data_IF_530295704507
#
_entry.id   IF_530295704507
#
_cell.length_a   1.000
_cell.length_b   1.000
_cell.length_c   1.000
_cell.angle_alpha   90.00
_cell.angle_beta   90.00
_cell.angle_gamma   90.00
#
_symmetry.space_group_name_H-M   'P 1'
#
loop_
_entity.id
_entity.type
_entity.pdbx_description
1 polymer ?
#
# COMPACT_ATOMS: atom_id res chain seq x y z
N UNK A 1 -12.86 -8.82 1.27
CA UNK A 1 -12.15 -8.93 2.09
C UNK A 1 -13.16 -10.12 2.64
N UNK A 2 -14.21 -10.28 3.59
CA UNK A 2 -14.92 -11.30 4.07
C UNK A 2 -14.77 -11.78 3.81
N UNK A 3 -14.93 -12.78 2.59
CA UNK A 3 -15.20 -13.91 1.95
C UNK A 3 -13.24 -14.45 2.87
N UNK A 4 -12.76 -13.66 2.20
CA UNK A 4 -10.94 -14.65 2.68
C UNK A 4 -11.18 -14.80 4.14
N UNK A 5 -11.59 -13.77 5.17
CA UNK A 5 -11.43 -14.45 6.39
C UNK A 5 -12.38 -15.33 6.98
N UNK A 6 -13.38 -15.69 6.41
CA UNK A 6 -13.88 -16.73 6.42
C UNK A 6 -13.89 -18.27 5.63
N UNK A 7 -13.21 -18.32 4.80
CA UNK A 7 -13.01 -19.35 3.49
C UNK A 7 -11.27 -19.84 4.08
N UNK A 8 -10.53 -19.86 5.77
CA UNK A 8 -9.67 -20.20 6.17
C UNK A 8 -9.24 -21.69 5.90
N UNK A 9 -9.24 -22.16 4.62
CA UNK A 9 -9.38 -24.04 4.44
C UNK A 9 -7.89 -24.10 3.49
N UNK A 10 -7.49 -25.52 4.40
CA UNK A 10 -6.40 -25.95 4.02
C UNK A 10 -6.35 -26.61 1.95
N UNK A 11 -7.57 -27.03 1.89
CA UNK A 11 -7.85 -27.59 0.23
C UNK A 11 -7.88 -26.13 -0.56
N UNK A 12 -8.50 -25.32 0.15
CA UNK A 12 -8.12 -24.26 -1.21
C UNK A 12 -7.16 -23.01 -1.13
N UNK A 13 -6.27 -23.97 -0.29
CA UNK A 13 -4.39 -22.51 -0.19
C UNK A 13 -4.54 -21.27 0.59
N UNK A 14 -5.75 -21.36 1.36
CA UNK A 14 -6.06 -20.11 1.79
C UNK A 14 -6.02 -20.03 3.53
N UNK A 15 -5.14 -20.87 4.00
CA UNK A 15 -5.09 -21.49 5.44
C UNK A 15 -3.68 -20.48 6.00
N UNK A 16 -3.93 -20.03 7.29
CA UNK A 16 -2.82 -19.10 7.67
C UNK A 16 -1.34 -20.06 7.52
N UNK A 17 -0.16 -19.78 7.22
CA UNK A 17 0.65 -20.41 6.99
C UNK A 17 1.92 -19.65 8.54
N UNK A 18 1.63 -18.51 8.75
CA UNK A 18 1.94 -17.70 9.76
C UNK A 18 1.32 -16.41 10.04
N UNK A 19 0.91 -15.88 11.10
CA UNK A 19 1.24 -14.37 12.11
C UNK A 19 2.02 -13.65 12.14
N UNK A 20 1.69 -12.76 11.55
CA UNK A 20 2.83 -11.53 12.10
C UNK A 20 3.41 -11.37 13.64
N UNK A 21 4.48 -11.65 14.08
CA UNK A 21 5.22 -11.84 15.22
C UNK A 21 5.30 -10.40 15.84
N UNK A 22 4.84 -9.63 15.30
CA UNK A 22 5.52 -8.25 15.79
C UNK A 22 4.18 -7.25 15.83
N UNK A 23 4.51 -7.01 17.56
CA UNK A 23 3.89 -5.69 17.98
C UNK A 23 3.42 -4.45 17.21
N UNK A 24 4.46 -3.92 16.68
CA UNK A 24 4.37 -2.81 16.14
C UNK A 24 3.62 -3.18 14.54
N UNK A 25 3.68 -4.12 14.11
CA UNK A 25 3.00 -4.50 12.84
C UNK A 25 1.76 -4.36 13.36
N UNK A 26 1.21 -4.96 14.15
CA UNK A 26 -0.47 -4.98 15.17
C UNK A 26 -0.76 -3.24 15.13
N UNK A 27 -0.02 -2.58 15.54
CA UNK A 27 -0.05 -1.18 16.13
C UNK A 27 -0.52 -0.47 14.53
N UNK A 28 0.43 -0.82 14.02
CA UNK A 28 0.08 -0.21 12.32
C UNK A 28 -0.87 -0.65 11.76
N UNK A 29 -1.63 -1.55 11.33
CA UNK A 29 -2.47 -1.91 11.11
C UNK A 29 -3.91 -1.52 11.90
N UNK A 30 -3.89 -1.66 13.13
CA UNK A 30 -4.85 -1.21 14.01
C UNK A 30 -5.19 0.52 14.06
N UNK A 31 -4.13 1.38 13.96
CA UNK A 31 -4.78 2.67 13.68
C UNK A 31 -5.16 2.94 12.74
N UNK A 32 -5.14 2.26 11.18
CA UNK A 32 -6.10 2.53 10.13
C UNK A 32 -7.17 1.88 10.18
N UNK A 33 -8.01 1.27 11.19
CA UNK A 33 -9.50 0.65 11.24
C UNK A 33 -9.99 1.43 12.63
N UNK A 34 -11.00 1.25 12.30
CA UNK A 34 -11.88 1.61 13.81
C UNK A 34 -11.97 1.24 15.19
N UNK A 35 -11.96 1.34 16.49
CA UNK A 35 -11.75 2.37 16.78
C UNK A 35 -11.00 3.22 16.91
N UNK A 36 -9.61 3.00 16.56
CA UNK A 36 -8.22 3.91 16.41
C UNK A 36 -7.82 5.01 15.01
N UNK A 37 -9.54 5.05 14.43
CA UNK A 37 -8.81 5.45 13.05
C UNK A 37 -8.53 7.09 13.61
N UNK A 38 -7.37 7.57 12.72
CA UNK A 38 -6.85 8.77 13.31
C UNK A 38 -7.93 10.32 12.24
N UNK A 39 -8.16 9.33 11.05
CA UNK A 39 -8.61 10.45 10.10
C UNK A 39 -10.17 10.62 10.54
N UNK A 40 -10.54 11.58 9.76
CA UNK A 40 -11.84 12.00 9.92
C UNK A 40 -12.64 12.33 10.94
N UNK A 41 -12.02 13.88 11.21
CA UNK A 41 -12.54 14.09 12.47
C UNK A 41 -11.20 14.22 13.71
N UNK A 42 -10.30 12.97 13.09
CA UNK A 42 -9.63 12.89 14.10
C UNK A 42 -8.47 13.74 13.69
N UNK A 43 -7.51 13.58 14.92
CA UNK A 43 -5.76 14.25 14.63
C UNK A 43 -5.54 14.07 13.22
N UNK A 44 -5.50 13.29 12.62
CA UNK A 44 -5.09 13.23 11.09
C UNK A 44 -5.57 13.36 9.94
N UNK A 45 -6.53 14.23 10.54
CA UNK A 45 -7.87 14.84 9.49
C UNK A 45 -7.21 15.91 8.95
N UNK A 46 -6.91 15.46 7.42
CA UNK A 46 -6.28 16.13 6.47
C UNK A 46 -7.06 16.95 5.64
N UNK A 47 -8.39 16.69 6.37
CA UNK A 47 -9.61 17.91 5.42
C UNK A 47 -10.06 18.84 5.63
N UNK A 48 -9.64 19.33 6.78
CA UNK A 48 -9.82 20.77 7.60
C UNK A 48 -9.52 21.97 6.57
N UNK A 49 -11.21 22.51 6.73
CA UNK A 49 -11.20 23.75 5.48
C UNK A 49 -10.61 23.35 4.14
N UNK A 50 -11.16 22.59 3.62
CA UNK A 50 -11.09 21.88 2.44
C UNK A 50 -12.03 20.94 1.69
N UNK A 51 -11.76 21.42 0.59
CA UNK A 51 -12.87 20.70 -0.34
C UNK A 51 -12.18 19.44 -1.44
N UNK A 52 -12.65 19.22 -2.40
CA UNK A 52 -11.65 18.11 -3.42
C UNK A 52 -11.66 18.61 -4.34
N UNK A 53 -10.68 18.09 -5.45
CA UNK A 53 -10.66 18.43 -6.52
C UNK A 53 -11.31 18.67 -7.48
N UNK A 54 -13.12 18.37 -6.88
CA UNK A 54 -13.87 19.43 -8.03
C UNK A 54 -13.78 20.83 -8.30
N UNK A 55 -13.48 20.93 -6.59
CA UNK A 55 -14.27 22.27 -6.31
C UNK A 55 -13.24 22.96 -7.06
N UNK A 56 -11.96 22.50 -6.77
CA UNK A 56 -10.73 23.34 -7.23
C UNK A 56 -10.39 23.40 -8.97
N UNK A 57 -11.39 22.37 -9.98
CA UNK A 57 -11.39 22.37 -10.83
C UNK A 57 -12.66 22.95 -11.61
N UNK A 58 -14.14 23.27 -10.58
CA UNK A 58 -15.25 23.78 -11.06
C UNK A 58 -14.76 24.80 -12.50
N UNK A 59 -15.41 24.66 -13.54
CA UNK A 59 -15.46 25.73 -15.04
C UNK A 59 -14.37 25.30 -15.65
N UNK A 60 -13.63 23.94 -15.15
CA UNK A 60 -12.71 23.80 -16.22
C UNK A 60 -13.05 21.91 -16.42
N UNK A 61 -14.56 21.61 -17.45
CA UNK A 61 -14.57 20.48 -17.16
C UNK A 61 -13.41 19.12 -18.16
N UNK A 62 -13.10 19.70 -19.18
CA UNK A 62 -12.00 18.90 -19.51
C UNK A 62 -10.38 18.23 -18.31
N UNK A 63 -10.25 19.58 -17.41
CA UNK A 63 -9.17 19.13 -16.75
C UNK A 63 -9.88 18.08 -15.76
N UNK A 64 -11.75 18.64 -14.82
CA UNK A 64 -11.95 17.47 -14.42
C UNK A 64 -12.42 16.68 -14.72
N UNK A 65 -12.87 16.30 -16.26
CA UNK A 65 -12.99 14.96 -17.07
C UNK A 65 -11.42 13.80 -16.53
N UNK A 66 -10.15 14.55 -16.94
CA UNK A 66 -8.98 14.16 -16.96
C UNK A 66 -8.58 13.38 -15.62
N UNK A 67 -8.43 14.85 -14.53
CA UNK A 67 -8.52 14.40 -13.57
C UNK A 67 -9.39 13.12 -12.51
N UNK A 68 -10.64 13.14 -13.23
CA UNK A 68 -11.45 11.99 -12.97
C UNK A 68 -11.00 10.72 -13.22
N UNK A 69 -10.10 10.61 -14.42
CA UNK A 69 -10.14 9.80 -15.23
C UNK A 69 -8.78 9.07 -14.02
N UNK A 70 -7.69 10.01 -13.93
CA UNK A 70 -6.73 9.26 -12.83
C UNK A 70 -7.25 8.74 -11.70
N UNK A 71 -7.80 9.64 -11.26
CA UNK A 71 -8.62 8.94 -9.96
C UNK A 71 -9.12 7.67 -10.31
N UNK A 72 -10.00 7.41 -11.14
CA UNK A 72 -10.79 6.17 -11.31
C UNK A 72 -9.61 5.23 -11.84
N UNK A 73 -8.16 5.56 -12.37
CA UNK A 73 -8.03 4.78 -12.37
C UNK A 73 -6.83 4.38 -11.29
N UNK A 74 -6.42 4.48 -10.45
CA UNK A 74 -5.69 4.78 -9.33
C UNK A 74 -6.67 4.04 -8.37
N UNK A 75 -7.79 3.89 -8.33
CA UNK A 75 -9.21 3.35 -7.73
C UNK A 75 -9.49 1.88 -8.55
N UNK A 76 -9.19 1.87 -9.31
CA UNK A 76 -9.02 0.80 -10.52
C UNK A 76 -8.18 -0.24 -10.41
N UNK A 77 -6.91 0.30 -9.67
CA UNK A 77 -5.56 -0.35 -9.92
C UNK A 77 -5.51 -1.04 -8.28
N UNK A 78 -6.23 -0.53 -6.90
CA UNK A 78 -6.51 -0.39 -5.82
C UNK A 78 -7.50 -1.41 -5.26
N UNK A 79 -8.28 -1.24 -6.35
CA UNK A 79 -9.85 -2.58 -6.17
C UNK A 79 -8.95 -4.35 -7.13
N UNK A 80 -8.66 -3.74 -7.99
CA UNK A 80 -7.50 -4.96 -8.66
C UNK A 80 -6.23 -5.65 -7.79
N UNK A 81 -5.77 -4.72 -7.00
CA UNK A 81 -5.21 -5.33 -6.06
C UNK A 81 -5.39 -6.10 -4.53
N UNK A 82 -6.53 -5.67 -4.44
CA UNK A 82 -7.19 -5.77 -3.83
C UNK A 82 -8.17 -7.69 -3.80
N UNK A 83 -8.84 -7.62 -5.01
CA UNK A 83 -9.22 -8.84 -6.03
C UNK A 83 -8.05 -10.09 -5.85
N UNK A 84 -7.11 -9.32 -6.42
CA UNK A 84 -5.53 -10.48 -6.54
C UNK A 84 -5.74 -11.29 -5.04
N UNK A 85 -5.49 -10.60 -4.44
CA UNK A 85 -5.73 -11.54 -3.11
C UNK A 85 -6.82 -12.64 -3.20
N UNK A 86 -8.05 -12.55 -3.16
CA UNK A 86 -8.96 -13.31 -3.27
C UNK A 86 -9.69 -13.49 -1.98
N UNK A 87 -9.32 -15.34 -2.24
CA UNK A 87 -9.57 -15.95 -0.84
C UNK A 87 -8.48 -15.81 0.50
N UNK A 88 -7.78 -15.71 -0.30
CA UNK A 88 -5.91 -15.21 0.42
C UNK A 88 -6.08 -13.90 1.45
N UNK A 89 -7.37 -13.07 1.05
CA UNK A 89 -7.42 -11.85 1.70
C UNK A 89 -7.20 -12.06 3.29
N UNK A 90 -6.38 -11.00 3.73
CA UNK A 90 -6.06 -11.31 5.44
C UNK A 90 -5.37 -9.96 5.87
N UNK A 91 -5.37 -9.17 6.78
CA UNK A 91 -4.38 -8.46 7.66
C UNK A 91 -3.24 -9.30 8.70
N UNK A 92 -2.11 -8.86 8.72
CA UNK A 92 -1.28 -9.76 9.66
C UNK A 92 -1.28 -10.95 9.49
N UNK A 93 -1.25 -11.85 8.68
CA UNK A 93 -1.04 -13.05 8.93
C UNK A 93 -0.62 -13.45 6.80
N UNK A 94 0.11 -14.42 6.71
CA UNK A 94 1.00 -15.12 5.63
C UNK A 94 -0.06 -15.77 4.98
N UNK A 95 -0.51 -16.20 3.66
CA UNK A 95 -1.19 -16.82 3.50
C UNK A 95 -1.08 -17.65 1.96
N UNK A 96 0.17 -17.16 1.29
CA UNK A 96 0.79 -17.59 0.31
C UNK A 96 1.65 -15.82 -0.60
N UNK A 97 2.36 -16.15 -1.22
CA UNK A 97 3.13 -15.04 -1.80
C UNK A 97 1.85 -14.74 -3.71
N UNK A 98 1.44 -13.51 -3.59
CA UNK A 98 1.07 -13.12 -5.12
C UNK A 98 1.94 -12.60 -5.43
N UNK A 99 2.24 -13.02 -6.97
CA UNK A 99 2.99 -12.06 -7.93
C UNK A 99 2.47 -11.65 -9.07
N UNK A 100 1.39 -12.09 -9.48
CA UNK A 100 0.96 -11.54 -10.67
C UNK A 100 -0.14 -10.66 -10.79
N UNK A 101 -0.55 -9.61 -11.72
CA UNK A 101 -1.29 -9.02 -11.92
C UNK A 101 -0.62 -7.73 -11.40
N UNK A 102 -1.44 -6.34 -10.91
CA UNK A 102 -0.75 -5.70 -9.98
C UNK A 102 0.48 -5.72 -9.29
N UNK A 103 0.78 -6.58 -8.61
CA UNK A 103 2.07 -7.07 -8.14
C UNK A 103 3.36 -7.32 -8.68
N UNK A 104 3.21 -7.24 -9.95
CA UNK A 104 3.99 -7.61 -11.44
C UNK A 104 4.12 -5.63 -11.47
N UNK A 105 3.85 -5.16 -11.22
CA UNK A 105 3.89 -3.44 -11.10
C UNK A 105 4.97 -3.13 -10.39
N UNK A 106 4.28 -3.31 -8.53
CA UNK A 106 4.83 -3.19 -7.02
C UNK A 106 4.82 -4.27 -6.53
N UNK A 107 5.31 -4.23 -5.34
CA UNK A 107 5.15 -4.78 -4.18
C UNK A 107 4.06 -5.20 -3.52
N UNK A 108 3.70 -3.74 -3.55
CA UNK A 108 2.14 -2.26 -2.65
C UNK A 108 1.82 -1.74 -3.51
N UNK A 109 0.83 -2.78 -4.70
CA UNK A 109 0.15 -1.91 -5.49
C UNK A 109 -0.95 -1.35 -4.73
N UNK A 110 -1.46 -2.09 -3.55
CA UNK A 110 -2.87 -1.37 -3.07
C UNK A 110 -2.47 -0.40 -2.38
N UNK A 111 -1.56 -0.27 -1.31
CA UNK A 111 -1.38 1.06 -0.89
C UNK A 111 -0.63 2.04 -2.10
N UNK A 112 -0.05 1.65 -2.70
CA UNK A 112 0.86 2.88 -3.67
C UNK A 112 -0.79 3.62 -4.49
N UNK A 113 -1.69 3.07 -4.85
CA UNK A 113 -2.47 3.41 -5.81
C UNK A 113 -3.57 4.21 -4.69
N UNK A 114 -3.75 3.76 -3.35
CA UNK A 114 -4.77 4.15 -2.68
C UNK A 114 -3.92 5.51 -1.89
N UNK A 115 -3.04 5.31 -1.85
CA UNK A 115 -2.39 7.21 -1.40
C UNK A 115 -1.99 8.35 -2.13
N UNK A 116 -1.52 7.31 -3.53
CA UNK A 116 -1.53 7.98 -4.56
C UNK A 116 -2.67 8.94 -4.98
N UNK A 117 -4.03 7.72 -4.94
CA UNK A 117 -5.59 8.39 -5.18
C UNK A 117 -5.80 9.70 -4.04
N UNK A 118 -5.52 9.81 -2.91
CA UNK A 118 -5.64 10.96 -1.66
C UNK A 118 -4.80 12.06 -2.08
N UNK A 119 -3.68 11.55 -2.58
CA UNK A 119 -2.63 12.94 -2.81
C UNK A 119 -3.23 13.67 -3.81
N UNK A 120 -3.80 13.01 -5.19
CA UNK A 120 -4.23 13.52 -6.37
C UNK A 120 -5.93 14.10 -5.89
N UNK A 121 -6.37 13.43 -5.04
CA UNK A 121 -7.91 13.78 -4.65
C UNK A 121 -7.96 14.87 -3.72
N UNK A 122 -6.92 15.14 -2.99
CA UNK A 122 -6.67 16.59 -2.04
C UNK A 122 -5.79 17.49 -2.59
N UNK A 123 -5.90 17.50 -4.06
CA UNK A 123 -4.72 18.24 -4.72
C UNK A 123 -5.49 19.93 -4.67
N UNK A 124 -4.29 20.89 -4.50
CA UNK A 124 -3.14 21.07 -4.23
C UNK A 124 -2.99 21.45 -2.99
N UNK A 125 -3.27 20.38 -2.19
CA UNK A 125 -3.54 20.48 -0.59
C UNK A 125 -5.06 21.33 0.17
N UNK A 126 -6.00 21.33 -0.38
CA UNK A 126 -6.81 22.12 -0.80
C UNK A 126 -7.69 22.78 0.51
N UNK A 127 -7.76 24.14 0.36
CA UNK A 127 -7.78 24.87 1.49
C UNK A 127 -8.75 25.80 1.02
N UNK A 128 -10.50 25.73 1.16
CA UNK A 128 -11.61 26.38 0.24
C UNK A 128 -12.11 27.42 1.64
N UNK A 129 -12.05 26.92 2.80
CA UNK A 129 -12.16 28.35 3.80
C UNK A 129 -11.04 28.04 4.59
N UNK A 130 -9.81 28.91 4.38
CA UNK A 130 -8.59 28.88 5.61
C UNK A 130 -7.78 29.25 4.23
N UNK A 131 -6.61 29.33 4.66
CA UNK A 131 -5.55 30.46 4.68
C UNK A 131 -3.84 29.48 3.73
N UNK A 132 -2.83 29.90 3.94
CA UNK A 132 -1.86 28.84 3.57
C UNK A 132 -1.37 27.82 4.77
N UNK A 133 -1.47 28.14 5.41
CA UNK A 133 -1.35 27.70 7.09
C UNK A 133 -1.79 26.41 7.01
N UNK A 134 -3.11 26.12 6.70
CA UNK A 134 -4.18 25.11 6.87
C UNK A 134 -4.27 24.03 5.97
N UNK A 135 -3.60 24.80 4.65
CA UNK A 135 -2.92 23.95 3.14
C UNK A 135 -1.80 23.26 3.53
N UNK A 136 -0.60 24.22 4.75
CA UNK A 136 0.85 23.26 4.43
C UNK A 136 0.23 22.05 5.75
N UNK A 137 -0.58 22.82 6.84
CA UNK A 137 -1.40 21.81 7.83
C UNK A 137 -1.89 20.22 7.05
N UNK A 138 -2.92 20.79 6.24
CA UNK A 138 -3.29 19.44 5.32
C UNK A 138 -2.60 18.77 4.93
N UNK A 139 -1.81 19.28 4.00
CA UNK A 139 -0.06 18.70 3.36
C UNK A 139 0.41 17.66 4.42
N UNK A 140 0.91 18.18 5.50
CA UNK A 140 1.94 17.84 6.60
C UNK A 140 1.36 16.40 6.86
N UNK A 141 -0.24 16.26 7.39
CA UNK A 141 -1.11 15.40 7.70
C UNK A 141 -1.26 14.24 7.01
N UNK A 142 -1.17 14.69 5.79
CA UNK A 142 -1.70 13.50 4.58
C UNK A 142 -0.41 12.90 4.63
N UNK A 143 1.12 13.41 4.53
CA UNK A 143 2.19 13.14 4.47
C UNK A 143 2.38 11.84 6.01
N UNK A 144 2.05 12.47 6.90
CA UNK A 144 2.34 11.41 8.16
C UNK A 144 1.01 10.19 7.98
N UNK A 145 0.11 10.41 7.28
CA UNK A 145 -1.03 9.35 7.02
C UNK A 145 -0.22 8.72 6.21
N UNK A 146 0.23 8.76 4.70
CA UNK A 146 1.30 8.06 4.23
C UNK A 146 2.05 7.47 4.83
N UNK A 147 3.06 7.89 5.39
CA UNK A 147 4.17 7.89 6.34
C UNK A 147 3.50 5.94 7.26
N UNK A 148 2.34 6.47 7.52
CA UNK A 148 1.34 4.71 8.24
C UNK A 148 1.37 4.11 7.39
N UNK A 149 0.93 4.20 6.70
CA UNK A 149 0.76 3.34 5.48
C UNK A 149 2.40 2.94 4.56
N UNK A 150 3.57 3.11 5.20
CA UNK A 150 4.85 3.22 4.31
C UNK A 150 5.03 2.52 5.84
N UNK A 151 5.02 2.46 6.61
CA UNK A 151 5.42 1.73 7.89
C UNK A 151 5.16 0.27 8.11
N UNK A 152 3.59 0.44 7.55
CA UNK A 152 2.57 -0.67 7.48
C UNK A 152 3.16 -1.85 6.65
N UNK A 153 3.33 -0.93 5.42
CA UNK A 153 4.15 -2.02 4.49
C UNK A 153 5.41 -2.36 4.87
N UNK A 154 6.27 -1.84 5.77
CA UNK A 154 7.69 -1.97 5.91
C UNK A 154 7.59 -3.32 6.95
N UNK A 155 6.62 -3.57 8.03
CA UNK A 155 6.23 -4.12 8.91
C UNK A 155 5.81 -5.48 7.95
N UNK A 156 4.59 -5.55 7.04
CA UNK A 156 4.44 -6.76 6.58
C UNK A 156 5.40 -6.87 5.75
N UNK A 157 6.23 -6.62 4.51
CA UNK A 157 7.65 -6.99 4.42
C UNK A 157 8.79 -7.56 5.65
N UNK A 158 8.90 -6.92 6.28
CA UNK A 158 9.72 -7.71 7.24
C UNK A 158 9.55 -9.00 7.99
N UNK A 159 7.63 -9.49 8.19
CA UNK A 159 7.39 -10.85 8.41
C UNK A 159 7.53 -11.92 7.22
N UNK A 160 7.15 -11.10 6.13
CA UNK A 160 7.29 -12.04 4.61
C UNK A 160 8.31 -12.07 4.30
N UNK A 161 9.33 -11.61 4.60
CA UNK A 161 10.87 -12.08 4.86
C UNK A 161 11.21 -13.54 4.81
N UNK A 162 10.66 -14.06 5.79
CA UNK A 162 10.70 -15.15 6.23
C UNK A 162 10.64 -15.94 5.55
N UNK A 163 9.88 -15.88 4.14
CA UNK A 163 9.41 -16.91 3.26
C UNK A 163 10.33 -16.94 2.41
N UNK A 164 11.34 -18.02 1.80
CA UNK A 164 11.96 -18.08 0.64
C UNK A 164 10.85 -17.68 -0.39
N UNK A 165 9.85 -18.36 -1.06
CA UNK A 165 8.99 -17.52 -1.82
C UNK A 165 8.95 -15.82 -2.34
N UNK A 166 8.83 -15.65 -0.70
CA UNK A 166 8.60 -14.10 -0.77
C UNK A 166 9.94 -13.14 -1.25
N UNK A 167 11.19 -14.02 -0.75
CA UNK A 167 12.54 -13.17 -0.82
C UNK A 167 12.59 -13.77 -2.28
N UNK A 168 12.42 -14.80 -3.25
CA UNK A 168 12.35 -14.67 -4.67
C UNK A 168 11.45 -14.19 -5.30
N UNK A 169 10.54 -13.89 -5.28
CA UNK A 169 9.51 -12.78 -5.66
C UNK A 169 10.19 -11.31 -5.13
N UNK A 170 10.57 -11.16 -4.06
CA UNK A 170 11.31 -9.52 -3.35
C UNK A 170 12.59 -9.46 -4.41
N UNK A 171 13.12 -10.80 -4.76
CA UNK A 171 14.27 -10.17 -5.80
C UNK A 171 14.09 -9.86 -7.31
N UNK A 172 12.81 -10.60 -7.27
CA UNK A 172 12.71 -10.97 -9.20
C UNK A 172 11.90 -9.04 -9.48
N UNK A 173 11.35 -8.38 -8.04
CA UNK A 173 10.42 -7.19 -8.37
C UNK A 173 11.34 -6.36 -8.30
N UNK A 174 12.75 -6.18 -7.61
CA UNK A 174 13.64 -5.23 -7.71
C UNK A 174 13.71 -4.92 -9.02
N UNK A 175 14.36 -6.02 -9.66
CA UNK A 175 14.69 -6.06 -11.21
C UNK A 175 13.59 -5.69 -12.47
N UNK A 176 12.58 -6.39 -12.19
CA UNK A 176 11.34 -6.44 -13.07
C UNK A 176 10.66 -5.37 -12.97
N UNK A 177 9.80 -5.14 -11.68
CA UNK A 177 8.90 -4.20 -11.28
C UNK A 177 8.57 -2.86 -11.71
N UNK A 178 8.11 -1.97 -12.31
CA UNK A 178 7.85 -1.39 -12.88
C UNK A 178 8.72 0.05 -11.94
N UNK A 179 7.75 0.52 -10.77
CA UNK A 179 8.42 0.68 -10.01
C UNK A 179 9.33 1.23 -9.15
N UNK A 180 9.80 -0.03 -8.64
CA UNK A 180 11.64 -0.14 -8.52
C UNK A 180 12.41 0.35 -9.55
N UNK A 181 12.18 -0.06 -10.81
CA UNK A 181 12.88 0.01 -12.05
C UNK A 181 13.03 1.84 -12.77
N UNK A 182 12.13 2.15 -12.16
CA UNK A 182 11.36 3.43 -12.26
C UNK A 182 12.26 4.35 -11.06
N UNK A 183 12.41 4.21 -10.09
CA UNK A 183 13.52 4.45 -8.81
C UNK A 183 14.47 4.51 -8.98
N UNK A 184 15.35 3.36 -9.73
CA UNK A 184 16.33 3.46 -9.77
C UNK A 184 16.95 3.93 -10.81
N UNK A 185 16.38 4.28 -11.99
CA UNK A 185 16.42 4.91 -12.88
C UNK A 185 16.41 6.57 -12.58
N UNK A 186 15.51 7.08 -11.88
CA UNK A 186 15.49 8.25 -11.08
C UNK A 186 16.47 8.62 -10.37
N UNK A 187 17.34 7.99 -9.46
CA UNK A 187 18.05 8.02 -8.41
C UNK A 187 19.01 7.43 -8.74
N UNK A 188 19.86 6.73 -9.51
CA UNK A 188 20.75 5.56 -9.51
C UNK A 188 21.31 4.75 -8.63
N UNK A 189 20.49 4.60 -7.48
CA UNK A 189 20.04 3.68 -6.70
C UNK A 189 19.14 2.14 -6.82
N UNK A 190 20.54 1.35 -6.87
CA UNK A 190 19.80 -0.13 -7.12
C UNK A 190 19.59 -0.47 -5.59
N UNK A 191 18.62 -0.96 -4.84
CA UNK A 191 18.48 -1.37 -3.73
C UNK A 191 19.02 -2.93 -4.02
N UNK A 192 19.60 -3.48 -2.70
CA UNK A 192 20.42 -4.60 -2.77
C UNK A 192 19.34 -5.60 -2.85
N UNK A 193 19.98 -6.94 -3.42
CA UNK A 193 19.14 -8.31 -3.37
C UNK A 193 19.38 -8.62 -2.23
N UNK A 194 18.34 -9.21 -1.63
CA UNK A 194 18.55 -10.10 -0.41
C UNK A 194 18.85 -11.73 -0.50
N UNK A 195 19.97 -12.05 -0.11
CA UNK A 195 20.76 -13.41 -0.36
C UNK A 195 19.45 -14.40 0.76
N UNK A 196 19.03 -15.63 -0.11
CA UNK A 196 18.78 -16.94 0.88
C UNK A 196 20.12 -17.38 1.82
N UNK A 197 20.19 -17.54 2.68
CA UNK A 197 20.88 -18.36 3.41
C UNK A 197 20.94 -19.61 3.18
N UNK A 198 21.77 -20.40 2.91
CA UNK A 198 21.18 -21.45 2.69
C UNK A 198 20.66 -21.90 4.42
N UNK A 199 19.88 -22.98 3.98
CA UNK A 199 19.12 -23.78 5.39
C UNK A 199 20.35 -24.48 5.99
N UNK A 200 20.79 -24.47 6.69
CA UNK A 200 21.98 -25.25 7.76
C UNK A 200 21.70 -26.52 8.05
N UNK A 201 20.27 -27.44 7.64
CA UNK A 201 19.55 -28.21 7.96
C UNK A 201 19.14 -29.00 6.11
N UNK A 202 19.92 -28.45 5.27
CA UNK A 202 19.58 -28.92 4.09
C UNK A 202 21.05 -28.75 3.25
N UNK A 203 21.59 -30.41 3.99
CA UNK A 203 22.95 -30.70 3.08
C UNK A 203 23.29 -30.02 1.52
N UNK A 204 24.43 -29.93 1.46
CA UNK A 204 24.94 -29.77 0.00
C UNK A 204 24.31 -30.53 -1.28
N UNK A 205 22.96 -30.37 -1.51
CA UNK A 205 22.66 -31.16 -3.27
C UNK A 205 24.16 -31.26 -3.74
N UNK A 206 24.38 -32.33 -4.03
CA UNK A 206 25.49 -33.36 -4.62
C UNK A 206 24.94 -33.12 -6.10
#
# INVERSE_FOLDING_TARGET
ATVGYILTLKPLDSHIRTANPYGMAWVAALVCYPPFILMNGGPLDYTVNGSDWGYWLEGHETLMMLWGVVLVALVAVYAWATMAFGIRFSNLTHRGVITHGPYALTRHPAYVSKNLSWWVGSLPFLVTAGGWVEGARNMVILGLVSGVYYWRAKTEEKHLLADPAYVAYWNWAQRHALVPRLFTRLTGRARPLIRLEPDPRVGPVA
#
